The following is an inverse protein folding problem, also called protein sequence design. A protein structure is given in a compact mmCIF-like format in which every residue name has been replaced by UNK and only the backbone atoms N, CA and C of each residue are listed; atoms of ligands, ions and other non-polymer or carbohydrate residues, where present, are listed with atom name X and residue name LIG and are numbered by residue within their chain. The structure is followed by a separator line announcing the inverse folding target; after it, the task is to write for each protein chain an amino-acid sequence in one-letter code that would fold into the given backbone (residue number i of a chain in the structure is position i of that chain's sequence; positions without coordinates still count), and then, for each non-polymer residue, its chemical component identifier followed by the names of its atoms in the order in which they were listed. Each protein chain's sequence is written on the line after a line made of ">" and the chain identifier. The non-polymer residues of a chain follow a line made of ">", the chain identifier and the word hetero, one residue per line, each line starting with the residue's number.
data_IF_318376752469
#
_entry.id   IF_318376752469
#
_cell.length_a   1.000
_cell.length_b   1.000
_cell.length_c   1.000
_cell.angle_alpha   90.00
_cell.angle_beta   90.00
_cell.angle_gamma   90.00
#
_symmetry.space_group_name_H-M   'P 1'
#
loop_
_entity.id
_entity.type
_entity.pdbx_description
1 polymer ?
#
# COMPACT_ATOMS: atom_id res chain seq x y z
N UNK A 1 -10.46 -12.70 12.67
CA UNK A 1 -10.61 -11.39 11.66
C UNK A 1 -10.04 -10.06 11.96
N UNK A 2 -8.77 -9.71 11.50
CA UNK A 2 -8.53 -8.43 11.76
C UNK A 2 -9.53 -7.07 11.73
N UNK A 3 -9.80 -6.37 12.01
CA UNK A 3 -11.05 -5.39 12.34
C UNK A 3 -10.09 -4.33 11.37
N UNK A 4 -11.54 -3.46 10.34
CA UNK A 4 -11.02 -2.27 9.80
C UNK A 4 -10.86 -0.92 10.70
N UNK A 5 -9.64 -0.01 10.79
CA UNK A 5 -8.96 0.63 11.61
C UNK A 5 -9.59 1.74 10.78
N UNK A 6 -9.40 3.39 11.12
CA UNK A 6 -9.49 4.32 10.90
C UNK A 6 -8.36 4.81 10.57
N UNK A 7 -8.20 5.44 9.65
CA UNK A 7 -7.00 6.27 9.07
C UNK A 7 -7.19 8.60 8.80
N UNK A 8 -6.13 8.86 9.16
CA UNK A 8 -6.16 10.19 9.33
C UNK A 8 -5.11 10.29 8.10
N UNK A 9 -4.46 9.48 7.51
CA UNK A 9 -3.68 10.13 6.54
C UNK A 9 -4.37 9.40 4.95
N UNK A 10 -4.15 9.97 3.57
CA UNK A 10 -4.39 9.49 2.29
C UNK A 10 -2.72 9.44 1.90
N UNK A 11 -2.44 8.62 1.40
CA UNK A 11 -1.26 8.45 -0.14
C UNK A 11 -1.27 8.38 -1.36
N UNK A 12 -0.73 9.69 -2.13
CA UNK A 12 -1.09 9.42 -3.40
C UNK A 12 -0.12 9.40 -4.17
N UNK A 13 -0.19 8.53 -4.86
CA UNK A 13 0.47 8.53 -5.87
C UNK A 13 0.38 8.70 -7.18
N UNK A 14 1.31 9.33 -8.13
CA UNK A 14 1.07 9.77 -9.09
C UNK A 14 2.47 10.01 -9.86
N UNK A 15 2.91 10.65 -11.50
CA UNK A 15 3.84 10.43 -12.04
C UNK A 15 4.36 12.39 -11.35
N UNK A 16 5.61 11.87 -11.59
CA UNK A 16 6.03 13.92 -11.34
C UNK A 16 5.20 15.02 -12.44
N UNK A 17 4.66 14.99 -13.32
CA UNK A 17 4.36 16.05 -13.56
C UNK A 17 2.58 16.12 -13.23
N UNK A 18 2.23 15.33 -12.69
CA UNK A 18 0.58 15.23 -11.83
C UNK A 18 0.85 16.13 -10.59
N UNK A 19 2.39 15.54 -9.66
CA UNK A 19 2.39 15.78 -8.63
C UNK A 19 2.58 17.51 -8.56
N UNK A 20 3.50 17.63 -9.62
CA UNK A 20 3.85 19.26 -9.58
C UNK A 20 2.65 20.06 -9.96
N UNK A 21 1.39 19.50 -10.71
CA UNK A 21 0.04 20.34 -11.28
C UNK A 21 -0.75 20.53 -9.91
N UNK A 22 -0.63 19.17 -8.87
CA UNK A 22 -1.40 19.25 -7.34
C UNK A 22 -0.43 20.32 -6.72
N UNK A 23 0.66 20.56 -6.22
CA UNK A 23 1.53 21.66 -5.69
C UNK A 23 1.39 22.78 -6.41
N UNK A 24 1.31 23.02 -7.59
CA UNK A 24 0.66 23.96 -8.57
C UNK A 24 -0.71 25.15 -7.93
N UNK A 25 -1.40 23.99 -8.32
CA UNK A 25 -3.06 24.04 -7.81
C UNK A 25 -3.36 24.41 -5.79
N UNK A 26 -2.42 23.82 -5.36
CA UNK A 26 -2.55 24.66 -3.74
C UNK A 26 -2.05 25.49 -3.92
N UNK A 27 -0.63 26.31 -4.18
CA UNK A 27 0.23 27.36 -4.09
C UNK A 27 -1.07 28.37 -4.74
N UNK A 28 -1.75 27.91 -5.76
CA UNK A 28 -2.53 28.89 -6.37
C UNK A 28 -4.09 29.24 -5.55
N UNK A 29 -4.03 28.37 -4.66
CA UNK A 29 -4.79 28.58 -3.59
C UNK A 29 -6.22 27.87 -3.30
N UNK A 30 -5.97 26.34 -3.54
CA UNK A 30 -6.90 25.68 -3.73
C UNK A 30 -7.85 25.42 -2.65
N UNK A 31 -9.17 25.37 -2.28
CA UNK A 31 -9.50 25.79 -1.18
C UNK A 31 -9.46 24.31 -0.49
N UNK A 32 -9.64 24.94 1.17
CA UNK A 32 -9.28 23.75 2.19
C UNK A 32 -8.17 22.94 2.18
N UNK A 33 -6.98 23.38 1.16
CA UNK A 33 -5.75 22.90 1.29
C UNK A 33 -4.78 23.74 2.12
N UNK A 34 -3.76 23.00 2.88
CA UNK A 34 -3.04 24.16 3.50
C UNK A 34 -1.29 23.64 3.60
N UNK A 35 -0.38 24.07 3.82
CA UNK A 35 0.88 23.67 3.98
C UNK A 35 1.26 23.57 5.43
N UNK A 36 1.63 22.51 6.39
CA UNK A 36 1.80 22.33 7.47
C UNK A 36 3.25 23.10 8.04
N UNK A 37 3.48 23.54 9.09
CA UNK A 37 4.83 24.36 9.41
C UNK A 37 6.16 23.11 9.28
N UNK A 38 5.92 21.75 8.91
CA UNK A 38 7.03 20.98 8.81
C UNK A 38 7.11 20.42 7.01
N UNK A 39 6.05 20.97 5.93
CA UNK A 39 6.13 21.15 4.69
C UNK A 39 5.19 20.63 4.58
N UNK A 40 4.77 19.43 5.17
CA UNK A 40 3.11 18.14 4.81
C UNK A 40 1.93 19.07 4.56
N UNK A 41 1.34 18.20 3.49
CA UNK A 41 0.20 18.54 3.19
C UNK A 41 -0.83 18.18 3.66
N UNK A 42 -1.80 19.31 4.35
CA UNK A 42 -3.00 19.38 4.56
C UNK A 42 -4.48 19.78 4.14
N UNK A 43 -5.12 18.53 4.39
CA UNK A 43 -6.98 19.05 4.10
C UNK A 43 -7.77 19.38 5.19
N UNK A 44 -8.32 20.44 5.12
CA UNK A 44 -9.71 20.68 5.65
C UNK A 44 -10.94 20.00 5.91
N UNK A 45 -11.23 19.19 6.13
CA UNK A 45 -12.24 18.25 5.92
C UNK A 45 -13.35 19.06 6.28
N UNK A 46 -14.24 19.00 5.63
CA UNK A 46 -15.59 20.09 5.98
C UNK A 46 -16.50 19.13 6.92
N UNK A 47 -16.04 17.77 7.59
CA UNK A 47 -16.46 17.05 8.36
C UNK A 47 -15.91 17.98 9.64
N UNK A 48 -14.70 18.32 9.83
CA UNK A 48 -13.99 18.90 11.17
C UNK A 48 -13.02 18.35 11.74
N UNK A 49 -12.29 17.32 10.53
CA UNK A 49 -10.63 16.91 11.10
C UNK A 49 -10.04 17.02 9.97
N UNK A 50 -8.55 17.38 9.87
CA UNK A 50 -7.41 17.02 9.52
C UNK A 50 -7.06 16.19 8.51
N UNK A 51 -6.86 16.34 7.22
CA UNK A 51 -6.68 14.66 6.29
C UNK A 51 -4.97 15.14 5.88
N UNK A 52 -3.97 14.47 6.62
CA UNK A 52 -2.88 14.62 6.11
C UNK A 52 -2.66 13.69 4.40
N UNK A 53 -1.92 14.24 4.08
CA UNK A 53 -1.61 13.91 2.21
C UNK A 53 -0.26 13.50 1.94
N UNK A 54 0.22 12.55 1.77
CA UNK A 54 1.53 12.39 1.35
C UNK A 54 1.56 12.23 -0.16
N UNK A 55 1.91 12.90 -0.74
CA UNK A 55 2.37 12.68 -2.40
C UNK A 55 3.76 11.67 -2.82
N UNK A 56 3.34 10.72 -3.68
CA UNK A 56 4.48 9.85 -3.69
C UNK A 56 4.33 9.90 -5.53
N UNK A 57 5.79 9.75 -5.43
CA UNK A 57 6.26 9.75 -6.47
C UNK A 57 6.25 8.63 -7.52
N UNK A 58 5.28 8.47 -8.78
CA UNK A 58 5.64 7.11 -9.20
C UNK A 58 6.72 6.69 -10.13
N UNK A 59 7.32 5.41 -10.51
CA UNK A 59 8.46 5.53 -11.02
C UNK A 59 10.00 6.26 -10.66
N UNK A 60 10.25 6.79 -9.61
CA UNK A 60 11.36 6.93 -7.96
C UNK A 60 11.12 6.46 -6.97
N UNK A 61 12.08 5.35 -6.91
CA UNK A 61 11.94 4.90 -5.26
C UNK A 61 11.29 3.69 -4.85
N UNK A 62 9.93 3.69 -3.97
CA UNK A 62 9.91 2.83 -3.13
C UNK A 62 8.38 2.10 -4.05
N UNK A 63 8.01 3.05 -4.62
CA UNK A 63 6.51 3.19 -5.68
C UNK A 63 6.92 3.04 -6.87
N UNK A 64 7.44 2.14 -7.88
CA UNK A 64 8.02 1.62 -9.27
C UNK A 64 7.05 1.82 -9.96
N UNK A 65 5.15 1.17 -9.80
CA UNK A 65 4.41 0.94 -10.45
C UNK A 65 3.22 0.42 -9.34
N UNK A 66 1.81 0.90 -9.71
CA UNK A 66 0.28 0.26 -9.35
C UNK A 66 -0.01 -0.18 -10.60
N UNK A 67 0.24 -1.46 -9.96
CA UNK A 67 0.19 -2.18 -11.56
C UNK A 67 -1.33 -2.08 -11.81
N UNK A 68 -2.42 -2.33 -10.79
CA UNK A 68 -3.89 -1.94 -11.51
C UNK A 68 -4.83 -1.23 -10.17
N UNK A 69 -5.22 0.01 -10.98
CA UNK A 69 -5.74 0.81 -10.52
C UNK A 69 -7.26 0.67 -10.67
N UNK A 70 -8.41 0.77 -9.86
CA UNK A 70 -9.46 0.47 -9.25
C UNK A 70 -10.33 2.08 -9.44
N UNK A 71 -11.18 2.27 -10.26
CA UNK A 71 -12.15 3.24 -10.39
C UNK A 71 -13.01 3.84 -8.53
N UNK A 72 -12.87 4.79 -8.15
CA UNK A 72 -13.20 5.22 -6.84
C UNK A 72 -13.57 6.91 -6.43
N UNK A 73 -14.57 6.82 -6.56
CA UNK A 73 -15.14 8.51 -6.18
C UNK A 73 -14.77 9.49 -7.22
N UNK A 74 -14.22 9.62 -7.93
CA UNK A 74 -13.91 10.38 -9.18
C UNK A 74 -12.47 10.38 -9.70
N UNK A 75 -11.64 9.58 -8.53
CA UNK A 75 -10.06 9.20 -8.87
C UNK A 75 -10.03 7.63 -9.06
N UNK A 76 -8.80 6.82 -8.59
CA UNK A 76 -8.88 5.77 -8.65
C UNK A 76 -7.63 5.16 -7.46
N UNK A 77 -7.94 3.58 -6.82
CA UNK A 77 -7.53 3.36 -5.91
C UNK A 77 -6.73 2.47 -6.00
N UNK A 78 -5.64 1.91 -5.59
CA UNK A 78 -4.40 0.91 -5.81
C UNK A 78 -5.63 -0.67 -5.50
N UNK A 79 -5.37 -1.66 -6.21
CA UNK A 79 -5.70 -2.71 -6.55
C UNK A 79 -5.29 -3.64 -4.81
N UNK A 80 -6.12 -4.30 -4.05
CA UNK A 80 -6.01 -5.23 -2.64
C UNK A 80 -4.40 -5.91 -3.37
N UNK A 81 -4.58 -6.22 -4.14
CA UNK A 81 -2.79 -7.09 -4.69
C UNK A 81 -1.61 -5.88 -4.67
N UNK A 82 -1.77 -4.89 -5.58
CA UNK A 82 -0.90 -3.81 -5.10
C UNK A 82 -0.59 -3.19 -3.85
N UNK A 83 -2.09 -2.87 -2.74
CA UNK A 83 -1.82 -2.35 -1.57
C UNK A 83 -1.13 -3.76 -0.82
N UNK A 84 -1.25 -4.70 -0.82
CA UNK A 84 -0.37 -6.22 -0.24
C UNK A 84 0.94 -5.68 -0.35
N UNK A 85 1.21 -6.22 -1.61
CA UNK A 85 3.15 -5.78 -2.33
C UNK A 85 3.51 -4.76 -1.47
N UNK A 86 2.58 -3.01 -1.55
CA UNK A 86 3.26 -2.12 -0.65
C UNK A 86 3.53 -2.17 0.36
N UNK A 87 2.45 -3.03 1.31
CA UNK A 87 2.41 -3.16 2.75
C UNK A 87 3.63 -4.13 2.80
N UNK A 88 3.52 -4.85 2.40
CA UNK A 88 5.02 -5.96 2.43
C UNK A 88 6.41 -5.08 2.25
N UNK A 89 6.41 -4.17 1.65
CA UNK A 89 7.47 -3.07 1.64
C UNK A 89 7.99 -2.27 3.16
N UNK A 90 6.56 -1.40 3.13
CA UNK A 90 6.57 -0.57 4.37
C UNK A 90 7.01 -1.63 5.92
N UNK A 91 5.97 -2.78 6.07
CA UNK A 91 6.53 -3.38 7.49
C UNK A 91 7.58 -4.04 7.49
N UNK A 92 7.87 -3.85 6.32
CA UNK A 92 10.64 -5.02 6.50
C UNK A 92 10.96 -3.39 6.58
N UNK A 93 10.72 -2.49 6.23
CA UNK A 93 11.40 -1.27 6.28
C UNK A 93 11.30 -0.24 7.53
N UNK A 94 10.03 -0.21 8.02
CA UNK A 94 9.32 0.23 9.54
C UNK A 94 9.29 -0.79 10.10
N UNK A 95 8.98 -2.14 10.54
CA UNK A 95 8.42 -2.68 11.20
C UNK A 95 7.69 -2.65 12.34
N UNK A 96 6.38 -1.35 11.72
CA UNK A 96 4.96 -1.49 12.67
C UNK A 96 4.07 -2.43 12.97
N UNK A 97 4.04 -2.91 14.03
CA UNK A 97 2.68 -3.75 14.35
C UNK A 97 1.40 -3.03 13.69
N UNK A 98 0.81 -1.65 13.20
CA UNK A 98 -0.06 -1.94 12.49
C UNK A 98 0.19 -2.52 10.80
N UNK A 99 1.11 -2.27 10.46
CA UNK A 99 1.58 -2.68 9.46
C UNK A 99 1.34 -4.51 9.20
N UNK A 100 1.59 -4.86 9.71
CA UNK A 100 1.79 -6.64 9.57
C UNK A 100 0.01 -6.62 10.06
N UNK A 101 -0.50 -6.06 10.83
CA UNK A 101 -1.90 -6.32 10.65
C UNK A 101 -3.03 -6.28 9.17
N UNK A 102 -2.66 -4.79 9.11
CA UNK A 102 -2.91 -4.52 7.54
C UNK A 102 -2.31 -5.23 6.97
N UNK A 103 -1.30 -6.13 6.57
CA UNK A 103 -0.86 -6.89 5.99
C UNK A 103 -1.77 -8.44 5.96
N UNK A 104 -1.95 -8.95 7.23
CA UNK A 104 -2.88 -10.16 7.41
C UNK A 104 -4.13 -9.86 7.14
N UNK A 105 -4.56 -8.07 7.36
CA UNK A 105 -5.96 -8.25 6.80
C UNK A 105 -6.05 -8.20 5.20
N UNK A 106 -5.25 -7.70 4.46
CA UNK A 106 -5.16 -8.34 3.01
C UNK A 106 -5.19 -9.09 2.70
N UNK A 107 -4.46 -9.75 3.40
CA UNK A 107 -3.74 -11.39 2.74
C UNK A 107 -5.57 -12.25 2.65
N UNK A 108 -6.10 -12.36 4.06
CA UNK A 108 -7.50 -12.65 4.24
C UNK A 108 -8.21 -12.65 3.27
N UNK A 109 -8.34 -11.05 3.11
CA UNK A 109 -9.29 -10.31 2.02
C UNK A 109 -9.01 -11.08 0.36
N UNK A 110 -7.82 -11.32 -0.09
CA UNK A 110 -7.36 -11.54 -1.39
C UNK A 110 -7.69 -13.25 -0.95
N UNK A 111 -8.14 -14.09 0.02
CA UNK A 111 -7.69 -15.34 0.11
C UNK A 111 -9.18 -15.80 -0.01
N UNK A 112 -9.80 -14.85 0.67
CA UNK A 112 -11.34 -14.89 0.62
C UNK A 112 -12.02 -14.38 -0.73
N UNK A 113 -11.40 -13.56 -1.47
CA UNK A 113 -11.70 -13.16 -2.82
C UNK A 113 -11.38 -14.07 -3.79
N UNK A 114 -10.85 -14.96 -3.59
CA UNK A 114 -9.75 -16.64 -4.62
C UNK A 114 -8.50 -14.97 -5.56
N UNK A 115 -8.19 -13.93 -5.10
CA UNK A 115 -7.16 -13.42 -5.91
C UNK A 115 -5.88 -13.78 -5.48
N UNK A 116 -5.54 -14.38 -6.89
CA UNK A 116 -4.09 -14.56 -7.22
C UNK A 116 -3.25 -13.19 -7.27
N UNK A 117 -2.08 -13.44 -6.30
CA UNK A 117 -0.80 -12.02 -6.56
C UNK A 117 -0.42 -12.40 -7.83
N UNK A 118 -0.06 -10.95 -8.68
CA UNK A 118 1.13 -10.73 -10.11
C UNK A 118 2.08 -11.31 -9.31
N UNK A 119 2.80 -11.11 -10.40
CA UNK A 119 3.90 -11.45 -10.79
C UNK A 119 5.22 -10.28 -9.67
N UNK A 120 5.51 -10.88 -8.74
CA UNK A 120 6.41 -10.02 -7.87
C UNK A 120 8.36 -9.69 -8.15
N UNK A 121 8.96 -8.76 -8.40
CA UNK A 121 10.03 -8.17 -8.92
C UNK A 121 10.86 -8.65 -7.69
N UNK A 122 11.89 -8.38 -7.87
CA UNK A 122 12.82 -8.75 -6.80
C UNK A 122 12.85 -8.18 -5.33
N UNK A 123 12.26 -6.95 -5.27
CA UNK A 123 12.29 -6.34 -4.16
C UNK A 123 11.29 -6.53 -3.24
N UNK A 124 10.09 -6.77 -4.16
CA UNK A 124 8.62 -7.06 -3.31
C UNK A 124 9.09 -8.68 -3.16
N UNK A 125 9.22 -9.26 -3.56
CA UNK A 125 9.63 -11.30 -3.57
C UNK A 125 10.42 -11.14 -2.11
N UNK A 126 11.80 -10.07 -1.89
CA UNK A 126 12.45 -10.55 -1.11
C UNK A 126 11.27 -9.94 0.45
N UNK A 127 11.01 -8.39 0.35
CA UNK A 127 10.03 -7.92 1.08
C UNK A 127 8.42 -9.14 1.85
N UNK A 128 8.12 -10.09 1.07
CA UNK A 128 6.94 -10.85 1.30
C UNK A 128 7.95 -11.85 1.93
N UNK A 129 8.73 -12.62 1.53
CA UNK A 129 9.40 -13.36 2.30
C UNK A 129 10.07 -13.02 3.74
N UNK A 130 10.06 -11.62 3.79
CA UNK A 130 10.63 -11.09 5.40
C UNK A 130 9.37 -11.36 6.16
N UNK A 131 8.44 -10.50 5.60
CA UNK A 131 7.23 -10.51 6.35
C UNK A 131 6.90 -11.90 6.66
N UNK A 132 6.50 -12.59 5.58
CA UNK A 132 5.99 -14.55 6.02
C UNK A 132 7.19 -14.99 7.28
N UNK A 133 8.44 -14.73 7.81
CA UNK A 133 9.05 -15.18 8.49
C UNK A 133 8.15 -14.48 9.53
N UNK A 134 7.44 -13.42 10.15
CA UNK A 134 6.68 -12.82 11.20
C UNK A 134 4.98 -13.28 11.08
N UNK A 135 5.01 -14.20 10.08
CA UNK A 135 3.17 -15.20 10.16
C UNK A 135 3.46 -16.31 10.82
N UNK A 136 2.28 -16.61 11.61
CA UNK A 136 2.24 -17.83 12.02
C UNK A 136 2.19 -18.81 10.75
N UNK A 137 2.14 -20.31 11.12
CA UNK A 137 2.10 -20.98 9.97
C UNK A 137 0.70 -21.17 9.00
N UNK A 138 -0.27 -21.01 9.71
CA UNK A 138 -1.27 -20.85 8.65
C UNK A 138 -1.73 -19.82 7.84
N UNK A 139 -1.19 -18.66 8.67
CA UNK A 139 -1.12 -17.39 7.33
C UNK A 139 0.15 -17.32 6.53
N UNK A 140 1.27 -18.19 6.70
CA UNK A 140 2.10 -18.47 5.28
C UNK A 140 1.63 -19.30 4.17
N UNK A 141 0.80 -20.52 4.50
CA UNK A 141 -0.20 -21.22 4.10
C UNK A 141 -0.77 -20.18 2.86
N UNK A 142 -1.91 -19.37 3.77
CA UNK A 142 -2.43 -18.41 2.85
C UNK A 142 -1.94 -17.76 2.09
N UNK A 143 -0.43 -17.18 2.50
CA UNK A 143 0.38 -16.15 1.82
C UNK A 143 0.86 -17.35 0.32
N UNK A 144 1.25 -18.10 0.54
CA UNK A 144 1.62 -19.49 -0.63
C UNK A 144 0.64 -19.39 -1.48
N UNK A 145 -0.56 -19.88 -1.42
CA UNK A 145 -1.87 -19.93 -2.04
C UNK A 145 -2.37 -19.09 -2.81
N UNK A 146 -1.90 -17.37 -2.26
CA UNK A 146 -2.59 -16.73 -2.77
C UNK A 146 -1.18 -15.73 -3.86
N UNK A 147 -0.01 -16.69 -3.81
CA UNK A 147 1.00 -16.18 -4.45
C UNK A 147 1.00 -16.79 -5.99
N UNK A 148 0.24 -18.06 -5.52
CA UNK A 148 -0.01 -18.73 -7.26
C UNK A 148 1.53 -19.20 -7.84
N UNK A 149 1.31 -19.47 -8.97
CA UNK A 149 2.31 -20.02 -9.76
C UNK A 149 3.45 -19.53 -10.38
N UNK A 150 3.12 -17.89 -10.95
CA UNK A 150 4.25 -17.11 -11.08
C UNK A 150 5.01 -16.55 -10.25
N UNK A 151 4.81 -17.08 -9.09
CA UNK A 151 5.91 -16.58 -7.86
C UNK A 151 6.19 -18.12 -6.89
N UNK A 152 6.51 -18.91 -7.43
CA UNK A 152 6.31 -20.11 -6.94
C UNK A 152 7.80 -20.09 -6.52
N UNK A 153 8.59 -19.44 -6.63
CA UNK A 153 10.24 -19.65 -5.71
C UNK A 153 9.88 -18.95 -4.69
N UNK A 154 9.36 -17.80 -4.38
CA UNK A 154 8.98 -17.00 -3.48
C UNK A 154 7.99 -18.47 -2.18
N UNK A 155 7.43 -19.03 -2.84
CA UNK A 155 6.16 -19.82 -2.13
C UNK A 155 7.10 -20.94 -1.77
N UNK A 156 7.69 -21.32 -2.13
CA UNK A 156 8.68 -22.38 -1.89
C UNK A 156 9.65 -22.49 -0.73
N UNK A 157 10.60 -20.84 -1.02
CA UNK A 157 11.12 -20.15 0.37
C UNK A 157 10.48 -20.18 1.48
N UNK A 158 9.01 -19.64 1.37
CA UNK A 158 8.27 -19.20 2.52
C UNK A 158 7.93 -20.68 3.48
N UNK A 159 7.55 -21.94 2.73
CA UNK A 159 7.31 -23.06 3.15
C UNK A 159 8.55 -23.87 3.85
N UNK A 160 9.88 -23.36 3.39
CA UNK A 160 10.83 -23.67 4.43
C UNK A 160 11.32 -22.98 5.42
N UNK A 161 10.28 -21.82 6.15
CA UNK A 161 10.51 -20.83 7.51
C UNK A 161 9.68 -21.68 8.28
#
# INVERSE_FOLDING_TARGET
>A
MPKPSYSEDVDIAAPPNIIAQIWEAILNGATNFNIEADGQLAFDSPQGFIVRLDLIEIGAGFINRVVTAIPFLGGSLASKPDLLRLRALSAVDRGDFGELEDFKWLLYELAIGGILLPELDSAKRSAVIAIAAQLGPFSRLVLVAILGMDNSDAGLSILEL
#
